data_IF_642379027775
#
_entry.id   IF_642379027775
#
_cell.length_a   1.000
_cell.length_b   1.000
_cell.length_c   1.000
_cell.angle_alpha   90.00
_cell.angle_beta   90.00
_cell.angle_gamma   90.00
#
_symmetry.space_group_name_H-M   'P 1'
#
loop_
_entity.id
_entity.type
_entity.pdbx_description
1 polymer ?
#
# COMPACT_ATOMS: atom_id res chain seq x y z
N UNK A 1 -12.42 6.12 -10.47
CA UNK A 1 -11.23 5.81 -8.83
C UNK A 1 -10.44 6.87 -8.60
N UNK A 2 -10.28 7.30 -6.93
CA UNK A 2 -9.62 8.19 -6.87
C UNK A 2 -8.55 7.44 -5.83
N UNK A 3 -7.72 6.79 -5.90
CA UNK A 3 -6.94 5.85 -4.99
C UNK A 3 -5.88 6.37 -4.74
N UNK A 4 -5.27 7.11 -5.67
CA UNK A 4 -3.92 7.49 -5.74
C UNK A 4 -3.69 8.43 -4.45
N UNK A 5 -4.29 8.70 -3.27
CA UNK A 5 -4.15 9.49 -2.36
C UNK A 5 -3.84 9.04 -0.74
N UNK A 6 -3.17 9.93 0.14
CA UNK A 6 -2.91 9.26 1.46
C UNK A 6 -4.21 9.95 2.07
N UNK A 7 -4.79 8.40 3.08
CA UNK A 7 -5.14 8.53 4.44
C UNK A 7 -5.71 10.22 4.81
N UNK A 8 -4.63 10.88 5.34
CA UNK A 8 -4.97 12.41 5.37
C UNK A 8 -5.88 12.96 4.18
N UNK A 9 -5.23 12.96 3.22
CA UNK A 9 -6.32 13.65 1.76
C UNK A 9 -7.58 13.25 1.86
N UNK A 10 -7.62 11.71 2.57
CA UNK A 10 -9.09 11.16 2.42
C UNK A 10 -9.80 11.51 3.86
N UNK A 11 -8.70 12.15 4.63
CA UNK A 11 -9.59 12.84 5.97
C UNK A 11 -10.55 13.85 5.73
N UNK A 12 -9.52 14.89 4.88
CA UNK A 12 -10.06 16.46 4.47
C UNK A 12 -11.46 16.11 3.31
N UNK A 13 -11.79 15.20 2.94
CA UNK A 13 -12.60 14.70 1.56
C UNK A 13 -13.54 13.63 2.35
N UNK A 14 -13.55 13.54 3.75
CA UNK A 14 -15.01 13.08 4.58
C UNK A 14 -14.88 14.06 5.80
N UNK A 15 -16.30 13.78 6.20
CA UNK A 15 -17.13 14.09 7.79
C UNK A 15 -15.75 13.76 8.97
N UNK A 16 -14.70 13.52 8.36
CA UNK A 16 -14.18 12.65 9.66
C UNK A 16 -13.26 14.17 10.32
N UNK A 17 -13.60 14.48 11.58
CA UNK A 17 -12.49 15.78 11.88
C UNK A 17 -11.56 15.36 12.53
N UNK A 18 -11.14 14.30 12.38
CA UNK A 18 -9.46 13.69 13.34
C UNK A 18 -8.91 12.60 12.24
N UNK A 19 -7.39 12.42 11.82
CA UNK A 19 -6.95 11.21 11.46
C UNK A 19 -6.93 10.12 12.02
N UNK A 20 -7.00 10.41 13.53
CA UNK A 20 -7.14 9.60 14.54
C UNK A 20 -8.30 8.38 14.06
N UNK A 21 -9.54 8.72 14.25
CA UNK A 21 -10.87 8.45 13.40
C UNK A 21 -10.96 7.79 11.95
N UNK A 22 -11.65 6.92 11.91
CA UNK A 22 -11.58 5.81 10.55
C UNK A 22 -12.80 6.89 10.05
N UNK A 23 -12.23 7.78 8.55
CA UNK A 23 -12.91 8.28 7.65
C UNK A 23 -14.59 7.37 7.35
N UNK A 24 -14.21 6.19 7.18
CA UNK A 24 -15.03 5.66 6.77
C UNK A 24 -16.79 5.43 7.74
N UNK A 25 -16.78 4.74 8.68
CA UNK A 25 -17.36 4.73 9.75
C UNK A 25 -17.87 5.98 10.82
N UNK A 26 -16.43 6.27 10.87
CA UNK A 26 -16.61 8.02 11.54
C UNK A 26 -16.07 7.87 13.53
N UNK A 27 -15.73 6.39 13.42
CA UNK A 27 -15.24 5.48 14.61
C UNK A 27 -14.29 6.00 15.38
N UNK A 28 -14.46 6.37 16.40
CA UNK A 28 -12.75 7.57 17.65
C UNK A 28 -12.38 5.92 18.04
N UNK A 29 -11.30 6.17 18.23
CA UNK A 29 -9.90 5.32 18.73
C UNK A 29 -11.07 4.75 19.64
N UNK A 30 -11.44 5.14 20.51
CA UNK A 30 -11.94 4.58 21.85
C UNK A 30 -12.95 3.18 21.71
N UNK A 31 -13.74 3.75 20.03
CA UNK A 31 -14.51 2.45 19.96
C UNK A 31 -14.57 1.58 18.68
N UNK A 32 -13.09 1.87 18.10
CA UNK A 32 -12.49 0.79 16.99
C UNK A 32 -12.52 -1.15 17.40
N UNK A 33 -11.62 -1.20 19.23
CA UNK A 33 -12.11 -2.37 19.17
C UNK A 33 -13.45 -3.05 19.50
N UNK A 34 -14.81 -2.00 19.57
CA UNK A 34 -15.96 -2.70 20.02
C UNK A 34 -15.85 -3.30 18.36
N UNK A 35 -16.01 -4.54 17.93
CA UNK A 35 -16.34 -4.84 16.63
C UNK A 35 -17.63 -5.23 16.56
N UNK A 36 -18.81 -5.30 17.32
CA UNK A 36 -20.30 -5.52 17.13
C UNK A 36 -20.97 -3.77 16.57
N UNK A 37 -20.34 -2.86 17.56
CA UNK A 37 -20.62 -1.94 17.30
C UNK A 37 -19.71 -1.23 15.62
N UNK A 38 -18.81 -1.08 15.59
CA UNK A 38 -18.27 -0.74 14.22
C UNK A 38 -19.21 -1.11 13.03
N UNK A 39 -19.12 -2.78 13.18
CA UNK A 39 -20.06 -3.41 12.09
C UNK A 39 -21.52 -3.17 12.25
N UNK A 40 -21.84 -2.69 12.87
CA UNK A 40 -23.31 -2.03 12.75
C UNK A 40 -23.59 -0.51 12.50
N UNK A 41 -22.19 0.35 12.35
CA UNK A 41 -22.17 1.54 11.82
C UNK A 41 -22.62 1.65 10.11
N UNK A 42 -23.58 2.18 9.79
CA UNK A 42 -23.72 2.57 8.31
C UNK A 42 -21.81 3.95 7.98
N UNK A 43 -21.93 3.58 6.70
CA UNK A 43 -21.17 3.54 6.02
C UNK A 43 -21.52 4.29 4.46
N UNK A 44 -21.02 5.59 4.40
CA UNK A 44 -21.42 6.43 3.11
C UNK A 44 -20.11 5.21 2.19
N UNK A 45 -21.36 4.33 0.95
CA UNK A 45 -20.26 3.80 0.10
C UNK A 45 -19.66 4.52 -0.95
N UNK A 46 -19.88 5.94 -1.05
CA UNK A 46 -18.98 6.54 -1.99
C UNK A 46 -17.26 7.04 -1.39
N UNK A 47 -17.15 6.66 -0.28
CA UNK A 47 -15.93 6.97 0.16
C UNK A 47 -14.96 5.28 -0.05
N UNK A 48 -15.62 4.57 -0.62
CA UNK A 48 -15.17 3.09 -0.82
C UNK A 48 -13.98 3.98 -2.16
N UNK A 49 -14.27 4.66 -2.94
CA UNK A 49 -13.57 4.98 -4.27
C UNK A 49 -12.26 5.55 -3.71
N UNK A 50 -11.71 6.07 -2.73
CA UNK A 50 -11.09 6.18 -2.14
C UNK A 50 -9.50 4.91 -1.72
N UNK A 51 -10.36 4.00 -2.15
CA UNK A 51 -9.01 2.11 -2.11
C UNK A 51 -8.49 2.29 -0.75
N UNK A 52 -7.65 1.81 -0.78
CA UNK A 52 -6.79 1.06 0.12
C UNK A 52 -5.57 1.43 -0.50
N UNK A 53 -4.45 2.33 0.63
CA UNK A 53 -2.98 2.85 0.34
C UNK A 53 -2.49 1.01 0.99
N UNK A 54 -2.03 1.15 0.40
CA UNK A 54 -1.19 -0.59 0.66
C UNK A 54 0.00 -0.57 1.24
N UNK A 55 0.55 0.56 0.73
CA UNK A 55 1.98 1.16 1.60
C UNK A 55 1.82 1.81 3.26
N UNK A 56 0.55 2.53 3.44
CA UNK A 56 0.52 2.52 4.60
C UNK A 56 -0.13 2.20 5.30
N UNK A 57 -0.73 1.08 4.47
CA UNK A 57 -1.38 -0.13 5.67
C UNK A 57 -0.44 -0.64 6.45
N UNK A 58 0.67 -1.03 4.85
CA UNK A 58 2.11 -1.95 5.94
C UNK A 58 2.64 -1.21 6.97
N UNK A 59 2.93 -0.04 6.52
CA UNK A 59 3.80 1.01 7.60
C UNK A 59 2.81 1.35 8.61
N UNK A 60 1.38 1.23 8.70
CA UNK A 60 0.81 1.91 10.00
C UNK A 60 0.29 0.31 10.69
N UNK A 61 0.60 -0.67 10.31
CA UNK A 61 0.45 -1.78 10.77
C UNK A 61 1.49 -2.18 11.45
N UNK A 62 2.79 -1.82 10.91
CA UNK A 62 4.13 -1.89 11.89
C UNK A 62 3.99 -1.19 12.44
N UNK A 63 4.14 -0.13 12.59
CA UNK A 63 3.89 0.99 13.62
C UNK A 63 2.85 0.72 14.74
N UNK A 64 1.56 0.07 14.83
CA UNK A 64 0.39 -0.42 15.69
C UNK A 64 1.14 -1.05 16.78
N UNK A 65 2.13 -2.26 15.61
CA UNK A 65 2.56 -3.17 16.46
C UNK A 65 3.85 -3.08 17.47
N UNK A 66 4.89 -2.25 17.15
CA UNK A 66 5.39 -1.63 17.79
C UNK A 66 5.56 -1.08 18.94
N UNK A 67 4.10 -0.05 18.79
CA UNK A 67 3.76 0.70 19.85
C UNK A 67 2.69 -0.29 20.82
N UNK A 68 1.81 -1.27 20.40
CA UNK A 68 1.35 -2.34 21.46
C UNK A 68 3.22 -2.65 22.04
N UNK A 69 3.79 -3.53 21.34
CA UNK A 69 5.16 -3.68 22.15
C UNK A 69 6.19 -3.04 23.10
N UNK A 70 6.04 -1.50 22.85
CA UNK A 70 6.78 -0.53 23.54
C UNK A 70 6.23 -0.44 25.48
N UNK A 71 4.49 -0.93 25.36
CA UNK A 71 3.40 -0.55 26.03
C UNK A 71 3.08 -1.70 26.87
N UNK A 72 3.68 -3.13 26.25
CA UNK A 72 3.62 -4.66 26.74
C UNK A 72 3.66 -4.39 28.76
N UNK A 73 4.72 -3.69 29.19
CA UNK A 73 4.94 -3.81 30.45
C UNK A 73 3.75 -2.66 31.31
N UNK A 74 3.27 -1.86 30.77
CA UNK A 74 1.98 -1.05 31.58
C UNK A 74 0.46 -1.26 31.02
N UNK A 75 0.63 -2.11 29.66
CA UNK A 75 -0.88 -2.06 29.22
C UNK A 75 -1.88 -1.20 28.90
N UNK A 76 -0.92 -0.23 28.55
CA UNK A 76 -2.74 1.14 28.17
C UNK A 76 -2.19 1.73 27.13
N UNK A 77 -3.27 2.09 26.66
CA UNK A 77 -2.86 2.36 24.96
C UNK A 77 -2.07 4.24 25.46
N UNK A 78 -2.27 4.86 26.07
CA UNK A 78 -1.75 6.24 26.38
C UNK A 78 -0.60 6.24 27.61
N UNK A 79 0.88 6.73 27.11
CA UNK A 79 1.71 7.30 28.29
C UNK A 79 1.51 8.57 28.69
N UNK A 80 0.72 8.71 29.39
CA UNK A 80 0.40 9.87 29.72
C UNK A 80 1.18 10.17 31.14
N UNK A 81 1.42 9.18 31.96
CA UNK A 81 2.50 9.64 33.53
C UNK A 81 3.87 9.31 33.04
N UNK A 82 4.18 10.36 33.91
CA UNK A 82 6.38 10.38 33.43
C UNK A 82 6.56 8.78 33.74
N UNK A 83 6.26 8.21 34.95
CA UNK A 83 6.51 6.72 34.93
C UNK A 83 6.34 5.76 33.56
N UNK A 84 5.13 5.90 33.04
CA UNK A 84 4.75 4.92 31.36
C UNK A 84 5.57 5.63 30.46
N UNK A 85 5.81 6.90 30.28
CA UNK A 85 7.12 7.71 29.22
C UNK A 85 8.25 6.95 29.97
N UNK A 86 8.95 7.10 30.31
CA UNK A 86 9.97 6.13 31.04
C UNK A 86 10.05 4.78 30.69
N UNK A 87 9.51 3.94 31.10
CA UNK A 87 8.82 2.44 31.03
C UNK A 87 8.95 2.93 29.53
N UNK A 88 8.20 3.40 28.75
CA UNK A 88 8.07 3.26 27.22
C UNK A 88 8.96 3.42 26.44
N UNK A 89 9.80 4.06 26.59
CA UNK A 89 11.77 4.98 25.90
C UNK A 89 12.72 3.37 26.33
N UNK A 90 12.43 3.14 27.39
CA UNK A 90 13.79 1.55 28.05
C UNK A 90 13.16 0.49 27.35
N UNK A 91 11.83 0.58 27.18
CA UNK A 91 11.27 -0.62 26.33
C UNK A 91 11.35 -0.61 25.05
N UNK A 92 11.19 0.65 24.28
CA UNK A 92 11.64 0.92 22.69
C UNK A 92 13.00 0.68 22.53
N UNK A 93 13.86 1.67 23.21
CA UNK A 93 15.40 1.27 23.23
C UNK A 93 15.55 -0.09 23.00
N UNK A 94 15.69 -0.70 24.11
CA UNK A 94 15.69 -2.33 24.00
C UNK A 94 15.56 -3.05 22.64
N UNK A 95 14.09 -2.71 22.41
CA UNK A 95 13.44 -3.35 21.24
C UNK A 95 14.16 -2.74 19.74
N UNK A 96 14.79 -1.74 20.22
CA UNK A 96 15.53 -0.83 18.79
C UNK A 96 16.95 -1.69 18.41
N UNK A 97 17.21 -1.95 19.58
CA UNK A 97 18.88 -2.59 19.43
C UNK A 97 18.57 -3.98 19.31
N UNK A 98 18.04 -5.16 19.59
CA UNK A 98 17.86 -6.16 18.81
C UNK A 98 17.42 -6.31 17.74
N UNK A 99 16.42 -4.98 17.16
CA UNK A 99 16.23 -5.23 15.77
C UNK A 99 17.18 -4.76 14.73
N UNK A 100 18.23 -3.99 15.29
CA UNK A 100 19.55 -3.84 14.72
C UNK A 100 20.36 -5.10 14.96
N UNK A 101 20.28 -5.66 16.09
CA UNK A 101 21.56 -6.48 16.30
C UNK A 101 21.19 -8.05 15.58
N UNK A 102 19.77 -8.10 15.73
CA UNK A 102 19.40 -9.63 14.88
C UNK A 102 19.22 -9.23 13.70
N UNK A 103 18.68 -8.05 12.98
CA UNK A 103 17.97 -8.36 11.70
C UNK A 103 18.63 -7.45 10.96
N UNK A 104 19.45 -6.37 11.57
CA UNK A 104 20.30 -5.28 10.47
C UNK A 104 19.28 -4.10 10.47
N UNK A 105 17.99 -3.58 11.69
CA UNK A 105 17.57 -3.21 11.02
C UNK A 105 17.20 -2.14 12.00
N UNK A 106 17.35 -0.72 11.03
CA UNK A 106 16.77 0.62 12.19
C UNK A 106 15.33 0.86 12.48
N UNK A 107 15.14 0.48 13.31
CA UNK A 107 13.30 0.69 13.64
C UNK A 107 13.27 1.99 14.27
N UNK A 108 12.28 2.91 13.51
CA UNK A 108 12.04 3.78 14.46
C UNK A 108 12.84 5.13 15.04
N UNK A 109 13.57 5.31 14.12
CA UNK A 109 14.90 6.35 14.46
C UNK A 109 14.45 7.63 13.36
N UNK A 110 14.09 8.90 13.76
CA UNK A 110 14.22 10.16 12.95
C UNK A 110 15.16 10.62 12.31
N UNK A 111 14.90 10.65 11.12
CA UNK A 111 15.96 10.90 9.82
C UNK A 111 15.81 12.58 10.17
N UNK A 112 16.75 13.71 9.92
CA UNK A 112 16.92 14.64 9.73
C UNK A 112 16.64 15.08 8.38
N UNK A 113 15.54 15.72 8.22
CA UNK A 113 15.00 16.27 6.68
C UNK A 113 14.42 15.08 5.87
N UNK A 114 14.55 13.84 6.14
CA UNK A 114 13.95 12.28 5.37
C UNK A 114 13.18 11.80 6.23
N UNK A 115 12.47 12.41 7.25
CA UNK A 115 11.23 11.76 7.69
C UNK A 115 11.85 10.50 9.03
N UNK A 116 11.20 9.54 8.97
CA UNK A 116 12.01 8.30 9.92
C UNK A 116 11.97 7.02 9.28
N UNK A 117 12.83 6.46 10.16
CA UNK A 117 13.24 4.74 9.48
C UNK A 117 12.23 3.90 9.43
N UNK A 118 11.06 4.58 9.58
CA UNK A 118 9.27 3.15 9.28
C UNK A 118 8.72 3.70 7.48
N UNK A 119 10.00 3.20 7.42
CA UNK A 119 9.83 3.22 5.25
C UNK A 119 9.01 2.17 4.90
N UNK A 120 8.84 1.85 3.73
CA UNK A 120 7.97 1.08 3.09
C UNK A 120 9.24 -0.63 3.22
N UNK A 121 10.26 -0.18 3.22
CA UNK A 121 11.53 -1.03 3.47
C UNK A 121 11.54 -1.99 4.71
N UNK A 122 11.63 -1.44 5.34
CA UNK A 122 11.59 -1.78 7.04
C UNK A 122 10.40 -2.35 7.17
N UNK A 123 9.33 -1.94 6.95
CA UNK A 123 7.71 -2.07 6.74
C UNK A 123 8.22 -3.73 6.06
N UNK A 124 8.12 -3.71 5.14
CA UNK A 124 8.50 -5.39 4.70
C UNK A 124 9.45 -6.25 5.22
N UNK A 125 10.75 -5.77 5.33
CA UNK A 125 11.66 -6.75 6.48
C UNK A 125 10.96 -7.28 7.81
N UNK A 126 10.17 -6.39 8.38
CA UNK A 126 9.61 -6.98 9.99
C UNK A 126 8.33 -7.65 9.54
N UNK A 127 7.66 -7.87 8.09
CA UNK A 127 6.54 -8.91 8.45
C UNK A 127 7.32 -10.11 7.52
N UNK A 128 8.37 -10.05 6.98
CA UNK A 128 9.31 -11.09 6.62
C UNK A 128 9.41 -12.42 7.43
N UNK A 129 9.95 -12.07 8.42
CA UNK A 129 9.77 -13.08 9.35
C UNK A 129 9.29 -12.83 10.73
N UNK A 130 7.66 -13.42 10.98
CA UNK A 130 6.97 -12.72 12.37
C UNK A 130 7.63 -13.55 12.89
N UNK A 131 8.02 -15.22 13.17
CA UNK A 131 8.56 -15.67 14.39
C UNK A 131 9.86 -14.96 14.77
N UNK A 132 10.71 -14.44 14.40
CA UNK A 132 11.67 -13.73 14.48
C UNK A 132 11.34 -12.27 15.47
N UNK A 133 9.92 -11.45 14.32
CA UNK A 133 9.83 -10.07 14.91
C UNK A 133 8.90 -10.35 16.50
N UNK A 134 8.25 -11.39 16.49
CA UNK A 134 7.72 -12.25 17.89
C UNK A 134 8.31 -12.26 19.08
N UNK A 135 9.97 -12.77 18.64
CA UNK A 135 10.89 -12.76 19.80
C UNK A 135 11.45 -11.45 20.31
N UNK A 136 11.70 -10.53 19.20
CA UNK A 136 12.12 -9.55 19.60
C UNK A 136 11.11 -8.80 20.05
N UNK A 137 9.89 -8.79 20.07
CA UNK A 137 8.90 -7.74 20.06
C UNK A 137 8.12 -8.22 21.32
N UNK A 138 8.17 -9.29 21.76
CA UNK A 138 7.24 -10.15 22.78
C UNK A 138 5.71 -9.73 22.09
N UNK A 139 5.44 -9.90 21.41
CA UNK A 139 3.83 -10.39 20.47
C UNK A 139 3.59 -11.70 20.09
N UNK A 140 2.58 -12.01 20.03
CA UNK A 140 1.82 -12.91 19.45
C UNK A 140 2.52 -13.15 17.79
N UNK A 141 3.24 -14.42 17.24
CA UNK A 141 3.49 -14.74 16.37
C UNK A 141 2.50 -14.99 15.29
N UNK A 142 1.60 -15.36 15.76
CA UNK A 142 -0.07 -15.69 14.84
C UNK A 142 -0.77 -14.37 14.26
N UNK A 143 -0.47 -13.60 14.98
CA UNK A 143 -1.10 -12.31 15.49
C UNK A 143 -0.56 -11.52 14.29
N UNK A 144 0.82 -11.40 14.13
CA UNK A 144 1.63 -10.90 13.40
C UNK A 144 1.54 -11.28 11.90
N UNK A 145 1.70 -13.08 11.84
CA UNK A 145 1.98 -13.73 10.56
C UNK A 145 0.20 -13.00 9.96
N UNK A 146 -0.88 -12.95 10.58
CA UNK A 146 -2.06 -12.87 10.06
C UNK A 146 -1.78 -11.30 9.51
N UNK A 147 -1.24 -10.21 10.17
CA UNK A 147 -1.23 -9.47 9.48
C UNK A 147 -0.21 -9.27 8.04
N UNK A 148 0.77 -10.14 8.30
CA UNK A 148 1.65 -10.09 7.26
C UNK A 148 1.02 -10.80 6.14
N UNK A 149 0.21 -11.70 6.19
CA UNK A 149 -1.02 -12.26 5.16
C UNK A 149 -1.65 -11.94 4.14
N UNK A 150 -2.29 -10.86 5.06
CA UNK A 150 -3.39 -9.71 4.92
C UNK A 150 -2.11 -8.57 4.01
N UNK A 151 -1.31 -8.36 4.76
CA UNK A 151 -0.54 -7.43 3.73
C UNK A 151 0.02 -7.69 2.21
N UNK A 152 0.53 -9.10 2.34
CA UNK A 152 0.78 -9.80 1.20
C UNK A 152 -0.53 -9.87 0.14
N UNK A 153 -1.48 -10.23 0.75
CA UNK A 153 -2.67 -10.74 -0.30
C UNK A 153 -2.99 -9.58 -0.92
N UNK A 154 -2.97 -7.75 -0.20
CA UNK A 154 -3.04 -6.72 -0.74
C UNK A 154 -2.31 -6.21 -1.83
N UNK A 155 -1.18 -6.42 -1.61
CA UNK A 155 0.20 -6.22 -2.36
C UNK A 155 0.83 -7.07 -3.35
N UNK A 156 -0.59 -8.05 -3.50
CA UNK A 156 0.26 -9.14 -4.50
C UNK A 156 -0.29 -9.04 -5.85
N UNK A 157 -1.08 -8.08 -6.02
CA UNK A 157 -1.41 -7.15 -7.71
C UNK A 157 -2.38 -8.45 -8.14
N UNK A 158 -3.00 -9.41 -7.46
CA UNK A 158 -3.55 -10.31 -7.89
C UNK A 158 -5.36 -10.10 -7.42
N UNK A 159 -6.18 -10.52 -8.23
CA UNK A 159 -7.42 -11.15 -7.62
C UNK A 159 -7.75 -11.53 -6.04
N UNK A 160 -8.50 -11.19 -5.13
CA UNK A 160 -8.66 -11.53 -3.71
C UNK A 160 -10.08 -12.04 -3.46
N UNK A 161 -10.17 -12.81 -3.28
CA UNK A 161 -11.61 -13.90 -3.10
C UNK A 161 -11.89 -13.11 -1.27
N UNK A 162 -12.97 -11.90 -1.80
CA UNK A 162 -13.55 -11.66 -0.59
C UNK A 162 -13.99 -12.24 0.27
N UNK A 163 -14.69 -13.29 -0.03
CA UNK A 163 -15.41 -13.83 1.02
C UNK A 163 -14.47 -14.34 2.19
N UNK A 164 -13.26 -15.20 1.78
CA UNK A 164 -12.36 -15.77 2.64
C UNK A 164 -11.48 -14.68 3.13
N UNK A 165 -10.77 -13.64 2.72
CA UNK A 165 -10.22 -12.48 2.65
C UNK A 165 -11.30 -11.61 4.26
N UNK A 166 -12.53 -11.55 4.36
CA UNK A 166 -13.59 -10.99 5.43
C UNK A 166 -13.36 -11.68 6.61
N UNK A 167 -13.63 -13.28 6.63
CA UNK A 167 -13.66 -13.89 7.31
C UNK A 167 -11.93 -13.69 7.77
N UNK A 168 -10.89 -13.81 7.08
CA UNK A 168 -9.53 -14.31 7.71
C UNK A 168 -9.70 -12.65 8.53
N UNK A 169 -9.60 -11.11 7.99
CA UNK A 169 -10.05 -10.08 8.31
C UNK A 169 -10.61 -10.51 9.65
N UNK A 170 -11.98 -10.35 10.19
CA UNK A 170 -12.87 -10.67 11.17
C UNK A 170 -12.09 -11.26 12.10
N UNK A 171 -11.34 -12.23 11.79
CA UNK A 171 -10.67 -13.38 13.20
C UNK A 171 -9.48 -12.93 13.21
N UNK A 172 -8.74 -11.87 12.58
CA UNK A 172 -7.85 -11.28 12.86
C UNK A 172 -8.13 -10.06 13.73
N UNK A 173 -9.32 -9.53 13.38
CA UNK A 173 -9.40 -8.68 14.15
C UNK A 173 -10.25 -8.91 16.08
N UNK A 174 -10.84 -10.01 15.78
CA UNK A 174 -11.16 -10.48 17.28
C UNK A 174 -9.72 -11.16 18.00
N UNK A 175 -8.64 -11.64 17.29
CA UNK A 175 -7.42 -12.15 17.76
C UNK A 175 -7.37 -10.78 18.13
N UNK A 176 -7.23 -9.42 17.92
CA UNK A 176 -6.35 -8.46 18.14
C UNK A 176 -6.98 -7.89 19.59
N UNK A 177 -8.41 -7.86 19.66
CA UNK A 177 -9.57 -7.34 20.34
C UNK A 177 -8.76 -8.27 22.29
N UNK A 178 -8.62 -9.72 21.79
CA UNK A 178 -8.94 -10.70 22.82
C UNK A 178 -7.16 -10.63 23.36
N UNK A 179 -6.17 -10.00 22.64
CA UNK A 179 -4.65 -9.93 22.99
C UNK A 179 -4.80 -8.78 23.90
N UNK A 180 -4.88 -7.66 22.77
CA UNK A 180 -4.21 -6.57 23.19
C UNK A 180 -5.33 -4.99 23.15
N UNK A 181 -6.61 -5.73 23.98
CA UNK A 181 -8.03 -4.58 23.94
C UNK A 181 -7.46 -3.28 24.43
N UNK A 182 -6.35 -3.36 25.02
CA UNK A 182 -5.87 -2.32 26.21
C UNK A 182 -5.82 -1.36 24.80
N UNK A 183 -5.22 -1.42 23.79
CA UNK A 183 -4.09 -1.04 22.72
C UNK A 183 -5.46 -0.30 21.87
N UNK A 184 -5.88 0.15 21.24
CA UNK A 184 -6.95 0.90 20.39
C UNK A 184 -6.16 0.61 18.80
N UNK A 185 -7.04 -0.17 18.08
CA UNK A 185 -6.36 0.08 16.65
C UNK A 185 -6.04 1.23 16.07
N UNK A 186 -4.88 1.51 15.05
CA UNK A 186 -4.79 2.65 14.45
C UNK A 186 -6.36 2.36 13.30
N UNK A 187 -6.19 3.84 12.88
CA UNK A 187 -6.98 3.85 12.10
C UNK A 187 -7.37 3.20 10.57
N UNK A 188 -5.71 3.27 10.07
CA UNK A 188 -6.20 2.09 9.26
C UNK A 188 -5.43 0.92 9.06
N UNK A 189 -5.15 0.59 10.91
CA UNK A 189 -5.55 -1.17 11.25
C UNK A 189 -7.32 -1.61 11.10
N UNK A 190 -7.92 -0.25 11.68
CA UNK A 190 -9.23 -0.52 11.86
C UNK A 190 -9.76 -0.67 10.35
N UNK A 191 -9.55 0.48 9.51
CA UNK A 191 -9.95 0.45 7.80
C UNK A 191 -10.08 -1.05 6.99
N UNK A 192 -8.50 -1.32 7.66
CA UNK A 192 -8.08 -2.67 7.02
C UNK A 192 -8.36 -4.16 7.11
N UNK A 193 -9.02 -4.11 8.58
CA UNK A 193 -9.97 -5.04 9.00
C UNK A 193 -10.78 -5.47 8.80
N UNK A 194 -11.69 -3.86 9.30
CA UNK A 194 -13.14 -3.90 9.19
C UNK A 194 -14.17 -3.67 8.01
N UNK A 195 -13.18 -3.19 7.09
CA UNK A 195 -13.31 -2.25 6.07
C UNK A 195 -13.01 -2.54 4.81
N UNK A 196 -11.95 -3.95 5.24
CA UNK A 196 -10.84 -3.99 3.44
C UNK A 196 -11.90 -4.69 2.61
N UNK A 197 -12.75 -5.53 3.14
CA UNK A 197 -13.51 -6.23 2.41
C UNK A 197 -14.27 -5.58 1.00
N UNK A 198 -15.10 -4.96 2.11
CA UNK A 198 -15.89 -3.91 1.04
C UNK A 198 -15.59 -3.35 0.21
N UNK A 199 -14.14 -2.38 1.24
CA UNK A 199 -13.77 -1.96 -0.20
C UNK A 199 -13.00 -2.32 -1.33
N UNK A 200 -12.30 -3.86 -1.52
CA UNK A 200 -11.83 -4.34 -2.08
C UNK A 200 -13.16 -4.98 -2.87
N UNK A 201 -14.50 -5.24 -2.59
CA UNK A 201 -15.48 -5.73 -3.36
C UNK A 201 -15.58 -4.24 -4.14
N UNK A 202 -15.92 -3.34 -3.96
CA UNK A 202 -16.21 -1.95 -4.24
C UNK A 202 -15.13 -1.69 -5.44
N UNK A 203 -14.10 -2.42 -5.51
CA UNK A 203 -12.77 -1.83 -6.48
C UNK A 203 -12.41 -3.00 -7.38
N UNK A 204 -12.94 -4.14 -7.46
CA UNK A 204 -13.08 -5.22 -8.00
C UNK A 204 -12.83 -5.52 -9.14
N UNK A 205 -12.89 -3.94 -9.97
CA UNK A 205 -12.42 -4.08 -11.53
C UNK A 205 -11.03 -4.03 -11.59
N UNK A 206 -10.35 -3.70 -10.49
CA UNK A 206 -8.87 -3.57 -11.34
C UNK A 206 -8.08 -4.09 -9.26
N UNK A 207 -7.44 -5.42 -9.39
CA UNK A 207 -6.60 -5.46 -8.59
C UNK A 207 -5.97 -4.64 -7.06
N UNK A 208 -6.00 -4.29 -5.94
CA UNK A 208 -6.12 -3.36 -5.40
C UNK A 208 -4.94 -3.21 -5.17
N UNK A 209 -3.71 -4.33 -5.30
CA UNK A 209 -2.42 -3.90 -5.59
C UNK A 209 -1.85 -2.85 -6.87
N UNK A 210 -2.43 -3.07 -7.23
CA UNK A 210 -1.88 -2.03 -8.77
C UNK A 210 -2.68 -0.80 -8.69
N UNK A 211 -3.92 -0.49 -7.72
CA UNK A 211 -4.57 0.94 -6.77
C UNK A 211 -3.67 1.74 -6.23
N UNK A 212 -2.16 1.21 -6.49
CA UNK A 212 -1.54 1.93 -5.46
C UNK A 212 -1.02 3.22 -5.21
N UNK A 213 -1.01 4.45 -4.53
CA UNK A 213 0.04 5.34 -4.86
C UNK A 213 1.54 5.32 -4.68
N UNK A 214 1.89 4.28 -4.11
CA UNK A 214 3.67 4.16 -4.31
C UNK A 214 4.35 4.13 -5.73
N UNK A 215 3.71 4.06 -6.88
CA UNK A 215 3.63 4.16 -8.03
C UNK A 215 4.26 6.03 -8.28
N UNK A 216 2.97 6.46 -7.37
CA UNK A 216 2.59 7.85 -7.45
C UNK A 216 3.80 9.04 -6.95
N UNK A 217 4.07 8.48 -5.58
CA UNK A 217 4.94 9.18 -4.79
C UNK A 217 6.11 8.96 -4.71
N UNK A 218 6.42 7.52 -5.28
CA UNK A 218 8.18 7.06 -6.33
C UNK A 218 8.25 8.43 -7.12
N UNK A 219 7.44 9.14 -8.00
CA UNK A 219 7.58 10.21 -9.06
C UNK A 219 8.22 11.32 -8.69
N UNK A 220 7.97 11.49 -7.05
CA UNK A 220 8.58 12.25 -6.41
C UNK A 220 10.24 12.33 -6.47
N UNK A 221 10.74 11.55 -6.41
CA UNK A 221 12.13 11.32 -6.81
C UNK A 221 12.91 11.86 -7.66
N UNK A 222 11.85 11.28 -9.15
CA UNK A 222 12.27 11.81 -10.15
C UNK A 222 12.03 13.40 -10.06
N UNK A 223 10.75 14.00 -9.96
CA UNK A 223 10.62 15.61 -10.27
C UNK A 223 12.08 15.68 -9.54
N UNK A 224 12.48 15.88 -8.33
CA UNK A 224 13.55 16.28 -7.58
C UNK A 224 15.11 16.23 -8.64
N UNK A 225 15.27 15.24 -8.95
CA UNK A 225 15.96 14.64 -10.32
C UNK A 225 16.22 15.72 -11.43
N UNK A 226 14.81 15.76 -11.92
CA UNK A 226 14.71 16.37 -12.93
C UNK A 226 14.76 17.92 -13.19
N UNK A 227 14.43 18.09 -12.03
CA UNK A 227 14.36 20.05 -11.51
C UNK A 227 15.97 20.03 -10.96
N UNK A 228 16.73 19.32 -10.65
CA UNK A 228 17.81 19.71 -10.36
C UNK A 228 19.16 19.45 -11.90
N UNK A 229 18.48 18.38 -12.67
CA UNK A 229 19.68 17.72 -13.56
C UNK A 229 19.38 18.33 -14.75
N UNK A 230 17.93 18.51 -15.47
CA UNK A 230 17.18 18.18 -16.86
C UNK A 230 16.30 19.24 -16.94
N UNK A 231 16.50 20.27 -16.38
CA UNK A 231 15.83 21.34 -16.29
C UNK A 231 16.50 22.95 -16.18
N UNK A 232 16.21 23.82 -17.37
CA UNK A 232 16.81 25.18 -17.16
C UNK A 232 16.77 26.25 -15.84
N UNK A 233 18.04 26.23 -15.90
CA UNK A 233 17.82 27.60 -14.96
C UNK A 233 17.89 28.89 -14.98
N UNK A 234 17.06 29.36 -15.68
CA UNK A 234 17.16 30.66 -15.91
C UNK A 234 16.10 31.58 -15.79
N UNK A 235 14.76 30.84 -15.54
CA UNK A 235 13.70 31.32 -14.60
C UNK A 235 13.17 30.08 -14.42
N UNK A 236 11.86 30.13 -13.16
CA UNK A 236 11.19 29.44 -12.37
C UNK A 236 10.18 28.85 -13.77
N UNK A 237 9.70 29.48 -14.86
CA UNK A 237 8.85 29.24 -15.26
C UNK A 237 9.03 28.33 -16.75
N UNK A 238 10.81 28.40 -16.50
CA UNK A 238 11.19 27.10 -17.88
C UNK A 238 11.21 26.44 -16.90
N UNK A 239 11.62 26.25 -15.74
CA UNK A 239 12.34 25.31 -14.93
C UNK A 239 11.26 24.25 -15.25
N UNK A 240 9.72 24.58 -14.87
CA UNK A 240 8.90 24.25 -14.94
C UNK A 240 8.33 23.71 -16.51
N UNK A 241 8.24 24.65 -17.14
CA UNK A 241 8.08 23.86 -18.70
C UNK A 241 8.99 22.54 -18.55
N UNK A 242 10.33 22.66 -18.44
CA UNK A 242 11.25 21.38 -18.33
C UNK A 242 10.89 20.49 -17.71
N UNK A 243 10.71 20.67 -16.94
CA UNK A 243 9.89 19.02 -15.70
C UNK A 243 8.84 18.40 -16.48
N UNK A 244 7.93 19.32 -16.33
CA UNK A 244 6.48 18.99 -17.17
C UNK A 244 6.81 18.33 -18.41
N UNK A 245 7.58 18.49 -19.42
CA UNK A 245 7.89 17.92 -20.58
C UNK A 245 8.72 16.83 -20.21
N UNK A 246 9.64 16.77 -19.09
CA UNK A 246 10.62 15.43 -18.83
C UNK A 246 9.65 14.25 -17.90
N UNK A 247 8.28 14.58 -17.02
CA UNK A 247 7.64 14.29 -16.98
C UNK A 247 6.84 13.17 -17.89
N UNK A 248 6.29 13.69 -18.80
CA UNK A 248 5.47 13.43 -20.16
C UNK A 248 6.02 12.67 -20.67
N UNK A 249 7.75 12.55 -20.92
CA UNK A 249 8.54 11.95 -21.93
C UNK A 249 9.11 10.63 -21.35
N UNK A 250 9.32 10.66 -20.04
CA UNK A 250 9.31 10.00 -18.83
C UNK A 250 8.30 9.05 -18.98
N UNK A 251 6.94 8.88 -19.12
CA UNK A 251 5.57 8.40 -18.52
C UNK A 251 5.07 8.08 -19.85
N UNK A 252 5.49 8.59 -21.57
CA UNK A 252 4.85 7.62 -22.84
C UNK A 252 4.86 6.34 -22.64
N UNK A 253 3.98 5.83 -22.73
CA UNK A 253 3.48 4.37 -23.14
C UNK A 253 4.51 4.05 -24.52
N UNK A 254 4.55 4.54 -25.25
CA UNK A 254 5.48 3.91 -26.53
C UNK A 254 6.72 4.00 -26.23
N UNK A 255 7.22 4.75 -25.82
CA UNK A 255 8.74 4.77 -25.57
C UNK A 255 9.25 4.37 -24.29
N UNK A 256 8.26 3.89 -22.77
CA UNK A 256 8.38 2.87 -21.88
C UNK A 256 8.41 2.13 -22.48
N UNK A 257 7.14 1.33 -23.56
CA UNK A 257 7.51 -0.09 -23.98
C UNK A 257 8.83 -0.06 -24.62
N UNK A 258 9.28 0.39 -24.90
CA UNK A 258 11.04 0.26 -25.63
C UNK A 258 11.62 0.39 -25.06
N UNK A 259 11.99 1.03 -24.06
CA UNK A 259 12.96 1.65 -23.08
C UNK A 259 13.71 0.21 -22.51
N UNK A 260 15.31 0.31 -22.49
CA UNK A 260 15.50 -1.42 -21.61
C UNK A 260 15.50 -0.86 -20.10
N UNK A 261 14.85 -2.10 -19.70
CA UNK A 261 14.29 -2.46 -18.25
C UNK A 261 15.32 -3.48 -18.10
N UNK A 262 15.61 -3.26 -16.63
CA UNK A 262 16.19 -4.15 -15.81
C UNK A 262 15.13 -5.67 -15.49
N UNK A 263 16.07 -6.40 -15.71
CA UNK A 263 15.20 -7.53 -15.37
C UNK A 263 14.77 -7.45 -14.08
N UNK A 264 13.25 -8.10 -14.09
CA UNK A 264 12.52 -8.27 -12.76
C UNK A 264 13.08 -9.15 -11.89
N UNK A 265 13.25 -8.07 -10.35
CA UNK A 265 14.11 -8.39 -9.17
C UNK A 265 12.84 -10.18 -9.14
N UNK A 266 13.45 -11.05 -8.76
CA UNK A 266 12.94 -12.43 -8.71
C UNK A 266 11.66 -12.51 -7.38
N UNK A 267 10.20 -12.87 -7.86
CA UNK A 267 9.41 -12.66 -6.55
C UNK A 267 9.55 -13.56 -5.68
N UNK A 268 9.18 -13.01 -4.51
CA UNK A 268 9.49 -13.53 -2.95
C UNK A 268 8.39 -14.30 -2.80
N UNK A 269 8.45 -15.86 -1.82
CA UNK A 269 7.14 -16.65 -1.55
C UNK A 269 6.47 -16.00 -0.99
N UNK A 270 5.33 -16.45 -1.33
CA UNK A 270 4.49 -15.83 -0.36
C UNK A 270 4.12 -17.01 0.35
N UNK A 271 3.18 -17.04 1.83
CA UNK A 271 2.93 -17.38 2.82
C UNK A 271 1.64 -18.20 2.15
N UNK A 272 1.50 -20.19 2.88
CA UNK A 272 0.33 -21.04 2.25
C UNK A 272 -1.27 -20.05 2.48
N UNK A 273 -0.86 -19.17 3.85
CA UNK A 273 -2.77 -18.86 3.96
C UNK A 273 -2.94 -17.15 3.29
N UNK A 274 -1.88 -16.85 2.47
CA UNK A 274 -1.68 -15.85 1.38
C UNK A 274 -2.72 -16.19 -0.05
N UNK A 275 -1.68 -17.54 -0.03
CA UNK A 275 -2.32 -18.06 -1.41
C UNK A 275 -3.94 -19.02 -1.39
N UNK A 276 -4.07 -19.02 -0.32
CA UNK A 276 -5.75 -19.59 -0.31
C UNK A 276 -6.42 -17.91 0.22
N UNK A 277 -6.47 -16.98 0.04
CA UNK A 277 -6.82 -15.79 -0.20
C UNK A 277 -6.71 -15.33 -1.63
N UNK A 278 -5.15 -15.35 -2.24
CA UNK A 278 -5.49 -15.03 -3.62
C UNK A 278 -5.92 -15.79 -4.92
N UNK A 279 -7.10 -15.33 -6.10
CA UNK A 279 -7.18 -15.93 -6.95
C UNK A 279 -6.23 -15.63 -7.92
N UNK A 280 -5.36 -16.86 -8.32
CA UNK A 280 -4.45 -17.09 -9.29
C UNK A 280 -5.71 -17.47 -10.65
N UNK A 281 -5.72 -16.02 -11.41
CA UNK A 281 -6.01 -16.18 -13.12
C UNK A 281 -4.70 -17.23 -13.63
N UNK A 282 -4.64 -18.78 -13.72
CA UNK A 282 -4.17 -18.74 -15.20
C UNK A 282 -4.80 -17.86 -16.21
N UNK A 283 -3.69 -16.93 -17.00
CA UNK A 283 -3.94 -16.64 -17.71
C UNK A 283 -3.58 -17.45 -19.13
N UNK A 284 -4.52 -18.26 -19.43
CA UNK A 284 -4.34 -18.46 -20.94
C UNK A 284 -4.24 -17.44 -21.71
N UNK A 285 -3.55 -16.96 -22.21
CA UNK A 285 -3.49 -16.24 -23.56
C UNK A 285 -3.92 -16.67 -24.57
N UNK A 286 -5.33 -16.70 -24.78
CA UNK A 286 -5.40 -17.89 -26.58
C UNK A 286 -4.83 -16.57 -27.42
N UNK A 287 -3.66 -16.83 -27.77
CA UNK A 287 -2.84 -15.65 -29.11
C UNK A 287 -4.47 -16.10 -29.92
N UNK A 288 -4.78 -15.03 -30.39
CA UNK A 288 -5.20 -14.87 -31.86
C UNK A 288 -3.99 -14.64 -32.81
N UNK A 289 -3.78 -16.16 -33.31
CA UNK A 289 -3.13 -16.25 -34.40
C UNK A 289 -3.95 -15.20 -35.60
N UNK A 290 -3.27 -14.36 -36.20
CA UNK A 290 -3.37 -12.90 -37.13
C UNK A 290 -2.82 -13.75 -38.38
N UNK A 291 -2.61 -14.95 -38.55
CA UNK A 291 -1.69 -15.69 -40.05
C UNK A 291 -2.72 -15.51 -40.79
N UNK A 292 -3.90 -16.02 -40.65
CA UNK A 292 -5.11 -16.34 -41.40
C UNK A 292 -5.48 -15.20 -41.86
N UNK A 293 -5.42 -13.76 -42.17
CA UNK A 293 -5.74 -12.62 -42.72
C UNK A 293 -5.34 -12.71 -44.07
N UNK A 294 -5.50 -13.67 -45.13
CA UNK A 294 -5.09 -13.63 -46.49
C UNK A 294 -5.50 -12.62 -46.91
N UNK A 295 -3.90 -12.30 -47.55
CA UNK A 295 -3.05 -10.85 -48.37
C UNK A 295 -3.97 -11.49 -50.08
N UNK A 296 -5.24 -11.20 -50.25
CA UNK A 296 -5.53 -10.78 -51.67
C UNK A 296 -6.14 -9.83 -51.81
N UNK A 297 -5.23 -8.72 -52.49
CA UNK A 297 -5.58 -7.28 -53.22
C UNK A 297 -4.76 -7.36 -53.88
N UNK A 298 -4.25 -8.01 -54.89
CA UNK A 298 -3.48 -7.49 -55.99
C UNK A 298 -4.18 -5.89 -56.54
N UNK A 299 -3.82 -5.05 -56.60
CA UNK A 299 -3.58 -3.74 -57.02
C UNK A 299 -3.13 -4.05 -58.38
N UNK A 300 -3.80 -3.99 -59.26
CA UNK A 300 -3.52 -3.72 -60.75
C UNK A 300 -3.34 -2.70 -61.11
N UNK A 301 -2.10 -2.21 -61.63
CA UNK A 301 -1.71 -1.28 -62.15
C UNK A 301 -2.12 -0.95 -63.71
N UNK A 302 -3.14 0.07 -63.77
CA UNK A 302 -3.44 0.23 -65.14
C UNK A 302 -2.98 2.05 -65.65
N UNK A 303 -1.71 1.69 -66.44
CA UNK A 303 -1.68 3.13 -66.88
C UNK A 303 -1.93 2.97 -67.80
N UNK A 304 -3.13 4.27 -68.54
CA UNK A 304 -3.20 4.89 -69.90
C UNK A 304 -3.84 6.19 -69.64
N UNK A 305 -2.40 6.54 -70.95
CA UNK A 305 -2.41 7.77 -71.29
C UNK A 305 -3.74 8.45 -71.20
N UNK A 306 -4.12 9.86 -70.98
CA UNK A 306 -4.42 11.22 -71.94
C UNK A 306 -3.22 12.27 -71.67
N UNK A 307 -2.91 12.72 -72.72
CA UNK A 307 -2.20 14.01 -73.46
C UNK A 307 -3.12 14.53 -74.21
N UNK A 308 -3.44 16.40 -74.24
CA UNK A 308 -3.69 17.23 -75.03
C UNK A 308 -5.24 17.45 -74.92
N UNK A 309 -5.05 18.87 -74.93
CA UNK A 309 -4.82 20.00 -75.23
C UNK A 309 -5.80 21.29 -74.55
N UNK A 310 -4.90 22.60 -74.58
CA UNK A 310 -5.26 24.00 -74.04
C UNK A 310 -4.31 24.12 -73.19
#
# INVERSE_FOLDING_TARGET
MMTMIDAKVCTYLSEARSNASCYLCLAKPTEMNRLDAVTSKIVCSDLYEFGLSSLHARINCMECLLHIAYRLDFKRWAARSDEHKEMLQTRKKIIQNKFKDELNLLIDIVKQGSGTTNDGNTARKFFEFPNKTAAITGLDEDLIKRFAVILQAITSGEQVDIIKFRDYASKTAEKYVLLYDWYYMSSTVHKLLIHGADIIEKNNIVPIGTLSEEASESRNKDFRRFREHHSRKRSRQDSNQDILNMLVVSSDPLLSAQRPKLDAKKKQSFFAETLDLIQFQETEFEFLDISNLDADSELESDNESDKENL
#
